data_IF_183720521267
#
_entry.id   IF_183720521267
#
_cell.length_a   1.000
_cell.length_b   1.000
_cell.length_c   1.000
_cell.angle_alpha   90.00
_cell.angle_beta   90.00
_cell.angle_gamma   90.00
#
_symmetry.space_group_name_H-M   'P 1'
#
loop_
_entity.id
_entity.type
_entity.pdbx_description
1 polymer ?
#
# COMPACT_ATOMS: atom_id res chain seq x y z
N UNK A 1 32.92 -8.98 3.32
CA UNK A 1 32.84 -8.46 1.73
C UNK A 1 32.04 -7.36 1.77
N UNK A 2 32.66 -6.60 1.06
CA UNK A 2 32.10 -5.18 0.53
C UNK A 2 31.17 -5.07 -0.41
N UNK A 3 31.92 -5.23 -1.14
CA UNK A 3 31.15 -5.67 -2.89
C UNK A 3 29.52 -6.20 -2.16
N UNK A 4 29.16 -7.34 -1.81
CA UNK A 4 27.89 -7.83 -1.71
C UNK A 4 27.69 -6.41 -0.43
N UNK A 5 27.86 -5.95 0.02
CA UNK A 5 27.19 -4.91 0.85
C UNK A 5 26.65 -3.43 0.28
N UNK A 6 27.55 -3.48 -0.71
CA UNK A 6 27.42 -2.34 -1.24
C UNK A 6 26.09 -2.47 -2.42
N UNK A 7 26.19 -3.84 -2.56
CA UNK A 7 24.81 -4.12 -4.18
C UNK A 7 23.42 -4.39 -3.54
N UNK A 8 23.80 -4.72 -2.26
CA UNK A 8 22.56 -5.05 -0.80
C UNK A 8 21.84 -3.89 -0.91
N UNK A 9 22.81 -2.48 -0.52
CA UNK A 9 22.07 -1.38 -0.27
C UNK A 9 21.39 -0.57 -1.62
N UNK A 10 22.14 -0.73 -2.79
CA UNK A 10 21.53 -0.16 -3.93
C UNK A 10 20.04 -1.10 -4.21
N UNK A 11 19.50 -2.31 -3.41
CA UNK A 11 18.49 -2.85 -3.91
C UNK A 11 17.81 -2.32 -3.08
N UNK A 12 18.06 -2.42 -1.57
CA UNK A 12 17.42 -1.73 -0.71
C UNK A 12 16.92 0.15 -0.86
N UNK A 13 17.53 0.16 -1.39
CA UNK A 13 17.83 2.06 -1.73
C UNK A 13 16.09 1.86 -2.89
N UNK A 14 15.61 1.00 -3.74
CA UNK A 14 14.92 1.39 -4.83
C UNK A 14 13.32 0.57 -4.04
N UNK A 15 13.71 -0.50 -3.05
CA UNK A 15 12.59 -1.03 -2.46
C UNK A 15 11.45 -0.35 -1.88
N UNK A 16 10.30 0.31 -2.03
CA UNK A 16 9.24 0.73 -1.56
C UNK A 16 7.99 0.15 -2.03
N UNK A 17 6.80 0.30 -0.86
CA UNK A 17 5.81 0.20 -0.73
C UNK A 17 4.65 -0.22 -1.69
N UNK A 18 4.01 -0.97 -2.10
CA UNK A 18 2.96 -0.95 -3.61
C UNK A 18 2.40 0.08 -3.21
N UNK A 19 1.51 0.58 -2.44
CA UNK A 19 0.22 1.34 -2.40
C UNK A 19 1.01 3.01 -2.30
N UNK A 20 2.69 3.09 -1.21
CA UNK A 20 3.01 4.50 -1.39
C UNK A 20 3.63 4.60 -2.93
N UNK A 21 4.35 3.08 -3.34
CA UNK A 21 5.03 3.94 -4.65
C UNK A 21 3.83 4.53 -5.90
N UNK A 22 2.65 3.94 -5.61
CA UNK A 22 1.20 4.48 -6.25
C UNK A 22 1.05 5.65 -6.35
N UNK A 23 1.05 5.83 -4.92
CA UNK A 23 -0.33 7.39 -4.58
C UNK A 23 1.27 8.32 -4.38
N UNK A 24 2.24 8.35 -3.74
CA UNK A 24 3.28 9.16 -3.21
C UNK A 24 4.30 9.34 -4.58
N UNK A 25 4.66 8.07 -5.31
CA UNK A 25 5.85 8.34 -6.06
C UNK A 25 5.18 8.79 -7.79
N UNK A 26 3.99 8.24 -8.11
CA UNK A 26 3.22 8.11 -9.31
C UNK A 26 2.02 9.10 -9.02
N UNK A 27 1.90 9.72 -7.70
CA UNK A 27 0.93 10.02 -8.38
C UNK A 27 -0.73 9.76 -8.66
N UNK A 28 -1.10 8.45 -8.46
CA UNK A 28 -2.37 7.65 -9.31
C UNK A 28 -2.60 7.68 -7.34
N UNK A 29 -4.20 7.76 -8.01
CA UNK A 29 -5.44 7.24 -6.68
C UNK A 29 -6.10 6.37 -7.17
N UNK A 30 -6.54 6.47 -8.58
CA UNK A 30 -7.26 5.41 -8.99
C UNK A 30 -6.53 4.76 -9.82
N UNK A 31 -6.36 3.14 -10.04
CA UNK A 31 -6.24 2.57 -10.66
C UNK A 31 -6.84 2.02 -11.87
N UNK A 32 -7.89 2.15 -11.75
CA UNK A 32 -9.38 1.23 -12.98
C UNK A 32 -9.83 0.44 -12.23
N UNK A 33 -9.39 -0.03 -10.92
CA UNK A 33 -10.43 -1.26 -10.56
C UNK A 33 -11.30 -1.44 -9.99
N UNK A 34 -12.25 -2.31 -9.78
CA UNK A 34 -13.50 -3.25 -9.75
C UNK A 34 -13.19 -4.10 -9.07
N UNK A 35 -13.98 -4.08 -8.20
CA UNK A 35 -14.50 -5.39 -7.36
C UNK A 35 -16.21 -5.22 -6.68
N UNK A 36 -17.34 -5.72 -7.47
CA UNK A 36 -18.41 -5.74 -6.68
C UNK A 36 -18.69 -6.48 -5.19
N UNK A 37 -18.29 -6.01 -4.21
CA UNK A 37 -18.47 -6.62 -3.06
C UNK A 37 -18.22 -5.66 -1.95
N UNK A 38 -18.34 -6.31 -0.55
CA UNK A 38 -17.87 -5.81 0.70
C UNK A 38 -16.34 -6.67 1.19
N UNK A 39 -15.49 -5.36 1.74
CA UNK A 39 -13.98 -6.04 2.52
C UNK A 39 -14.04 -5.04 3.34
N UNK A 40 -13.23 -5.58 4.61
CA UNK A 40 -12.41 -4.94 5.46
C UNK A 40 -11.46 -4.97 5.29
N UNK A 41 -10.85 -3.68 5.54
CA UNK A 41 -9.27 -3.23 5.18
C UNK A 41 -8.72 -3.90 6.59
N UNK A 42 -7.86 -4.68 7.16
CA UNK A 42 -6.73 -4.94 8.11
C UNK A 42 -5.80 -4.13 8.22
N UNK A 43 -5.00 -3.03 8.62
CA UNK A 43 -3.98 -2.36 8.74
C UNK A 43 -3.10 -3.12 9.37
N UNK A 44 -1.70 -3.13 8.08
CA UNK A 44 -0.67 -4.09 8.81
C UNK A 44 0.40 -3.18 9.70
N UNK A 45 0.74 -3.60 10.83
CA UNK A 45 1.54 -3.24 11.86
C UNK A 45 2.43 -2.75 11.32
N UNK A 46 3.40 -3.91 10.60
CA UNK A 46 4.74 -3.41 9.94
C UNK A 46 4.86 -2.06 8.97
N UNK A 47 3.52 -2.07 8.21
CA UNK A 47 3.21 -1.62 7.23
C UNK A 47 3.22 0.08 8.14
N UNK A 48 2.23 0.20 8.73
CA UNK A 48 1.90 1.44 9.74
C UNK A 48 3.28 1.63 10.31
N UNK A 49 3.93 0.73 11.06
CA UNK A 49 4.72 1.44 12.67
C UNK A 49 6.42 1.53 11.76
N UNK A 50 6.83 0.71 10.65
CA UNK A 50 8.04 0.56 10.01
C UNK A 50 8.29 1.27 9.23
N UNK A 51 7.24 1.19 8.06
CA UNK A 51 7.16 1.55 6.60
C UNK A 51 6.39 3.23 6.70
N UNK A 52 6.19 3.37 7.99
CA UNK A 52 4.76 4.89 7.70
C UNK A 52 3.69 4.69 6.67
N UNK A 53 3.39 4.19 5.61
CA UNK A 53 2.76 4.03 5.26
C UNK A 53 1.35 3.21 6.06
N UNK A 54 0.35 4.15 5.86
CA UNK A 54 -1.08 4.23 6.76
C UNK A 54 -2.34 4.51 5.49
N UNK A 55 -1.92 5.70 5.01
CA UNK A 55 -3.31 5.61 3.60
C UNK A 55 -3.60 5.57 2.66
N UNK A 56 -2.74 5.22 2.18
CA UNK A 56 -2.14 4.86 0.66
C UNK A 56 -3.30 3.38 0.46
N UNK A 57 -2.94 2.47 1.11
CA UNK A 57 -3.76 1.38 1.27
C UNK A 57 -5.24 1.78 1.01
N UNK A 58 -5.53 2.73 1.82
CA UNK A 58 -7.07 2.68 1.86
C UNK A 58 -7.12 3.77 0.75
N UNK A 59 -6.68 4.45 0.55
CA UNK A 59 -6.75 5.98 -0.91
C UNK A 59 -7.12 5.05 -2.01
N UNK A 60 -6.28 3.71 -2.23
CA UNK A 60 -6.42 3.01 -3.73
C UNK A 60 -7.87 2.17 -3.50
N UNK A 61 -7.75 1.82 -2.07
CA UNK A 61 -9.29 1.12 -1.76
C UNK A 61 -10.78 1.59 -2.10
N UNK A 62 -10.60 3.05 -1.58
CA UNK A 62 -11.82 4.09 -1.87
C UNK A 62 -12.29 4.20 -3.37
N UNK A 63 -11.00 4.28 -4.31
CA UNK A 63 -11.58 4.44 -5.53
C UNK A 63 -11.63 3.27 -6.30
N UNK A 64 -11.36 1.79 -5.56
CA UNK A 64 -12.31 0.37 -6.24
C UNK A 64 -13.65 0.24 -6.26
N UNK A 65 -14.17 0.82 -7.67
CA UNK A 65 -15.56 0.69 -8.28
C UNK A 65 -16.38 -0.55 -8.07
N UNK A 66 -17.20 -0.46 -7.16
CA UNK A 66 -18.30 -1.35 -6.58
C UNK A 66 -17.74 -1.80 -5.12
N UNK A 67 -16.88 -1.40 -4.71
CA UNK A 67 -16.75 -2.21 -3.01
C UNK A 67 -17.12 -1.10 -2.17
N UNK A 68 -17.85 -1.77 -1.20
CA UNK A 68 -18.03 -1.37 0.28
C UNK A 68 -16.71 -1.95 0.87
N UNK A 69 -16.30 -0.83 1.46
CA UNK A 69 -15.05 -0.89 2.38
C UNK A 69 -15.83 -0.89 3.76
N UNK A 70 -15.85 -1.71 4.79
CA UNK A 70 -16.35 -1.72 5.81
C UNK A 70 -15.69 -1.23 7.12
N UNK A 71 -15.71 -1.15 8.39
CA UNK A 71 -14.66 -1.04 9.10
C UNK A 71 -15.34 -2.16 10.35
N UNK A 72 -13.99 -2.60 10.92
CA UNK A 72 -14.01 -3.89 12.68
C UNK A 72 -15.24 -3.52 13.21
N UNK A 73 -15.86 -2.09 13.67
CA UNK A 73 -17.28 -2.19 14.49
C UNK A 73 -18.61 -2.68 13.43
N UNK A 74 -18.48 -2.80 12.16
CA UNK A 74 -19.84 -2.92 11.20
C UNK A 74 -19.95 -4.12 10.79
N UNK A 75 -19.33 -5.34 11.36
CA UNK A 75 -18.94 -6.61 11.04
C UNK A 75 -20.22 -7.44 12.01
#
# INVERSE_FOLDING_TARGET
EPEWASRAEKVAARMQDLTSFIVNTLGVVDVGASLQGRAVYHPSCSLARKLGVKDEPLTLLKNVRGLELLTFAEQ
#
